data_IF_382445013517
#
_entry.id   IF_382445013517
#
_cell.length_a   1.000
_cell.length_b   1.000
_cell.length_c   1.000
_cell.angle_alpha   90.00
_cell.angle_beta   90.00
_cell.angle_gamma   90.00
#
_symmetry.space_group_name_H-M   'P 1'
#
loop_
_entity.id
_entity.type
_entity.pdbx_description
1 polymer ?
#
# COMPACT_ATOMS: atom_id res chain seq x y z
N UNK A 1 -24.99 0.02 -60.18
CA UNK A 1 -24.54 0.59 -59.25
C UNK A 1 -25.49 1.72 -58.44
N UNK A 2 -26.61 1.82 -57.57
CA UNK A 2 -26.75 3.22 -57.37
C UNK A 2 -25.76 4.02 -55.76
N UNK A 3 -25.33 5.11 -56.14
CA UNK A 3 -24.50 5.84 -55.36
C UNK A 3 -25.42 5.74 -54.11
N UNK A 4 -26.15 5.12 -54.11
CA UNK A 4 -27.25 5.37 -52.45
C UNK A 4 -27.01 4.45 -51.83
N UNK A 5 -27.17 3.09 -52.30
CA UNK A 5 -26.96 1.54 -52.03
C UNK A 5 -25.17 1.41 -51.01
N UNK A 6 -24.23 2.27 -52.13
CA UNK A 6 -22.88 2.60 -51.49
C UNK A 6 -22.88 3.22 -49.69
N UNK A 7 -23.68 4.64 -50.17
CA UNK A 7 -23.60 5.15 -48.56
C UNK A 7 -24.67 3.85 -47.75
N UNK A 8 -25.42 3.47 -47.94
CA UNK A 8 -26.07 2.18 -46.60
C UNK A 8 -25.08 1.29 -46.48
N UNK A 9 -24.54 0.84 -47.15
CA UNK A 9 -23.97 0.01 -46.96
C UNK A 9 -22.68 0.31 -46.10
N UNK A 10 -21.80 1.13 -46.12
CA UNK A 10 -20.80 2.38 -45.14
C UNK A 10 -21.25 2.33 -44.18
N UNK A 11 -22.48 2.99 -44.11
CA UNK A 11 -22.80 3.46 -42.67
C UNK A 11 -23.37 2.25 -41.85
N UNK A 12 -23.49 0.97 -42.27
CA UNK A 12 -23.76 -0.24 -41.28
C UNK A 12 -22.77 -0.82 -40.96
N UNK A 13 -21.59 -0.54 -41.62
CA UNK A 13 -20.02 -1.19 -41.33
C UNK A 13 -19.37 -0.15 -39.69
N UNK A 14 -19.71 0.93 -39.82
CA UNK A 14 -19.26 1.99 -38.92
C UNK A 14 -19.99 1.79 -37.33
N UNK A 15 -21.10 1.18 -37.68
CA UNK A 15 -22.11 0.86 -36.21
C UNK A 15 -21.31 -0.47 -35.66
N UNK A 16 -20.83 -1.16 -36.39
CA UNK A 16 -20.49 -2.37 -35.70
C UNK A 16 -18.93 -2.93 -34.66
N UNK A 17 -18.79 -1.20 -34.46
CA UNK A 17 -17.14 -1.24 -33.96
C UNK A 17 -17.53 -0.54 -32.36
N UNK A 18 -19.08 0.02 -31.79
CA UNK A 18 -19.07 0.63 -30.66
C UNK A 18 -19.30 -0.51 -29.46
N UNK A 19 -19.30 -1.64 -29.56
CA UNK A 19 -19.45 -2.94 -28.72
C UNK A 19 -18.21 -3.54 -28.35
N UNK A 20 -17.08 -2.84 -28.62
CA UNK A 20 -15.73 -4.50 -28.45
C UNK A 20 -15.26 -3.53 -27.06
N UNK A 21 -15.83 -3.81 -26.08
CA UNK A 21 -15.48 -3.38 -24.53
C UNK A 21 -15.15 -4.65 -24.17
N UNK A 22 -13.89 -5.13 -25.02
CA UNK A 22 -14.01 -6.67 -24.02
C UNK A 22 -13.56 -6.66 -22.89
N UNK A 23 -14.13 -7.53 -21.97
CA UNK A 23 -13.73 -7.83 -20.67
C UNK A 23 -12.55 -8.99 -20.91
N UNK A 24 -11.43 -8.55 -19.95
CA UNK A 24 -10.16 -9.44 -20.44
C UNK A 24 -9.87 -10.31 -19.15
N UNK A 25 -9.45 -10.96 -18.92
CA UNK A 25 -8.89 -11.72 -18.16
C UNK A 25 -7.21 -11.37 -17.88
N UNK A 26 -7.04 -11.34 -16.58
CA UNK A 26 -6.08 -10.58 -15.90
C UNK A 26 -5.17 -11.64 -15.56
N UNK A 27 -4.06 -11.70 -15.56
CA UNK A 27 -3.40 -12.68 -14.79
C UNK A 27 -2.03 -12.84 -14.52
N UNK A 28 -1.18 -13.16 -13.85
CA UNK A 28 0.41 -13.19 -13.13
C UNK A 28 0.50 -13.07 -11.94
N UNK A 29 2.13 -12.54 -11.53
CA UNK A 29 2.10 -13.12 -10.16
C UNK A 29 2.35 -11.89 -9.30
N UNK A 30 2.66 -11.76 -8.12
CA UNK A 30 2.89 -11.19 -6.61
C UNK A 30 4.45 -11.81 -6.28
N UNK A 31 5.02 -10.99 -6.41
CA UNK A 31 6.54 -11.18 -5.91
C UNK A 31 7.26 -10.32 -4.77
N UNK A 32 8.21 -10.20 -4.17
CA UNK A 32 8.60 -9.71 -3.51
C UNK A 32 10.07 -9.00 -4.36
N UNK A 33 10.21 -8.13 -4.19
CA UNK A 33 10.91 -7.27 -5.03
C UNK A 33 12.48 -7.11 -4.63
N UNK A 34 12.70 -7.30 -3.23
CA UNK A 34 14.78 -7.86 -3.37
C UNK A 34 14.69 -9.51 -2.76
N UNK A 35 14.17 -10.10 -2.98
CA UNK A 35 14.28 -11.77 -2.27
C UNK A 35 13.41 -12.57 -3.50
N UNK A 36 12.46 -11.92 -4.92
CA UNK A 36 12.08 -12.57 -5.82
C UNK A 36 10.62 -13.82 -4.96
N UNK A 37 10.87 -14.22 -4.04
CA UNK A 37 9.86 -14.89 -3.86
C UNK A 37 8.32 -14.82 -3.76
N UNK A 38 7.62 -15.77 -3.94
CA UNK A 38 5.90 -15.35 -4.21
C UNK A 38 5.24 -14.88 -2.98
N UNK A 39 4.83 -14.15 -3.09
CA UNK A 39 3.99 -13.36 -2.20
C UNK A 39 2.25 -13.71 -1.95
N UNK A 40 2.35 -14.79 -1.09
CA UNK A 40 1.21 -16.04 -1.02
C UNK A 40 0.18 -15.19 -0.31
N UNK A 41 -1.15 -15.29 -0.54
CA UNK A 41 -1.94 -14.15 0.38
C UNK A 41 -1.59 -12.60 -0.04
N UNK A 42 -1.56 -12.31 -1.26
CA UNK A 42 -1.35 -10.79 -1.14
C UNK A 42 -2.38 -10.65 -2.23
N UNK A 43 -3.27 -9.03 -1.96
CA UNK A 43 -4.06 -8.77 -2.53
C UNK A 43 -3.88 -7.88 -3.68
N UNK A 44 -5.06 -8.19 -4.63
CA UNK A 44 -4.70 -7.78 -5.76
C UNK A 44 -6.08 -7.34 -6.55
N UNK A 45 -6.46 -6.13 -6.48
CA UNK A 45 -7.78 -5.79 -7.09
C UNK A 45 -7.89 -4.69 -8.05
N UNK A 46 -8.96 -4.53 -8.60
CA UNK A 46 -9.21 -3.30 -10.01
C UNK A 46 -9.91 -2.44 -9.16
N UNK A 47 -9.38 -1.05 -9.36
CA UNK A 47 -9.79 0.02 -9.18
C UNK A 47 -10.84 0.52 -9.77
N UNK A 48 -12.12 0.88 -8.69
CA UNK A 48 -13.61 1.29 -9.05
C UNK A 48 -14.46 0.12 -9.26
N UNK A 49 -13.75 -1.22 -9.08
CA UNK A 49 -14.94 -2.13 -9.27
C UNK A 49 -14.93 -2.83 -7.43
N UNK A 50 -15.96 -3.96 -7.53
CA UNK A 50 -15.41 -5.40 -6.79
C UNK A 50 -14.41 -6.50 -7.12
N UNK A 51 -14.03 -5.96 -8.19
CA UNK A 51 -13.19 -7.19 -8.93
C UNK A 51 -11.94 -7.73 -8.11
N UNK A 52 -11.82 -8.49 -7.82
CA UNK A 52 -10.21 -8.82 -7.08
C UNK A 52 -9.85 -10.40 -7.29
N UNK A 53 -8.62 -10.52 -6.70
CA UNK A 53 -8.18 -11.99 -6.52
C UNK A 53 -7.17 -12.17 -5.23
N UNK A 54 -6.72 -12.97 -4.72
CA UNK A 54 -5.71 -13.34 -3.44
C UNK A 54 -4.47 -13.96 -4.43
N UNK A 55 -3.24 -13.69 -3.95
CA UNK A 55 -2.36 -14.36 -4.53
C UNK A 55 -2.06 -15.90 -4.02
N UNK A 56 -2.16 -16.99 -5.07
CA UNK A 56 -2.15 -18.52 -4.59
C UNK A 56 -0.73 -18.48 -3.80
N UNK A 57 -0.34 -20.51 -3.76
CA UNK A 57 0.61 -20.62 -2.88
C UNK A 57 2.44 -20.64 -3.67
N UNK A 58 1.90 -20.20 -4.66
CA UNK A 58 2.60 -19.79 -6.20
C UNK A 58 3.07 -17.77 -6.44
N UNK A 59 2.22 -17.64 -5.53
CA UNK A 59 2.10 -15.73 -5.49
C UNK A 59 1.06 -15.76 -7.09
N UNK A 60 0.70 -16.73 -7.94
CA UNK A 60 -0.72 -16.07 -9.07
C UNK A 60 -1.58 -15.80 -8.67
N UNK A 61 -2.14 -14.78 -9.48
CA UNK A 61 -3.33 -14.37 -9.57
C UNK A 61 -4.12 -14.53 -10.40
N UNK A 62 -5.66 -14.22 -10.91
CA UNK A 62 -6.39 -13.99 -12.07
C UNK A 62 -7.54 -13.86 -11.70
N UNK A 63 -8.00 -11.93 -12.30
CA UNK A 63 -8.73 -11.85 -12.46
C UNK A 63 -9.75 -11.73 -13.72
N UNK A 64 -11.06 -12.22 -13.55
CA UNK A 64 -11.87 -12.04 -14.86
C UNK A 64 -12.28 -10.82 -14.79
N UNK A 65 -13.14 -10.69 -16.21
CA UNK A 65 -14.10 -9.63 -16.63
C UNK A 65 -13.50 -8.14 -15.93
N UNK A 66 -11.89 -8.09 -16.58
CA UNK A 66 -11.58 -7.12 -15.63
C UNK A 66 -11.91 -5.61 -16.88
N UNK A 67 -12.37 -4.80 -16.55
CA UNK A 67 -12.42 -3.50 -18.20
C UNK A 67 -11.35 -3.41 -18.54
N UNK A 68 -11.17 -3.13 -19.92
CA UNK A 68 -9.77 -2.58 -20.41
C UNK A 68 -9.77 -1.03 -20.26
N UNK A 69 -7.76 -1.16 -19.65
CA UNK A 69 -7.29 0.02 -19.09
C UNK A 69 -7.71 0.62 -17.77
N UNK A 70 -8.07 -0.55 -17.05
CA UNK A 70 -8.77 0.06 -15.50
C UNK A 70 -7.17 -0.42 -14.78
N UNK A 71 -6.94 0.42 -13.50
CA UNK A 71 -5.73 0.42 -12.77
C UNK A 71 -5.86 -1.28 -11.98
N UNK A 72 -5.26 -1.45 -11.70
CA UNK A 72 -4.99 -3.06 -10.64
C UNK A 72 -4.07 -2.66 -9.55
N UNK A 73 -4.27 -2.24 -8.29
CA UNK A 73 -3.70 -2.58 -7.80
C UNK A 73 -3.39 -3.72 -6.38
N UNK A 74 -1.93 -4.07 -6.71
CA UNK A 74 -1.56 -5.42 -5.54
C UNK A 74 -0.86 -5.19 -4.22
N UNK A 75 -1.79 -5.36 -3.39
CA UNK A 75 -1.45 -5.07 -1.69
C UNK A 75 -0.95 -6.07 -0.73
N UNK A 76 -0.20 -5.89 0.09
CA UNK A 76 -0.10 -7.02 1.17
C UNK A 76 0.20 -6.23 2.05
N UNK A 77 0.03 -6.84 3.62
CA UNK A 77 0.67 -6.49 4.80
C UNK A 77 2.33 -6.40 4.94
N UNK A 78 2.65 -5.56 5.33
CA UNK A 78 4.35 -5.29 5.56
C UNK A 78 5.16 -4.83 4.16
N UNK A 79 4.09 -4.47 3.37
CA UNK A 79 4.86 -4.17 2.18
C UNK A 79 4.09 -3.29 1.16
N UNK A 80 4.82 -2.17 0.44
CA UNK A 80 4.10 -0.90 -0.07
C UNK A 80 3.12 -1.58 -1.34
N UNK A 81 2.28 -0.90 -2.11
CA UNK A 81 1.53 -1.72 -2.65
C UNK A 81 1.72 -1.23 -4.26
N UNK A 82 1.96 -2.03 -4.87
CA UNK A 82 2.16 -1.21 -6.55
C UNK A 82 0.49 -1.15 -7.60
N UNK A 83 0.84 -0.54 -8.47
CA UNK A 83 -0.41 -0.20 -9.13
C UNK A 83 0.13 -0.32 -10.58
N UNK A 84 -1.15 -0.93 -10.95
CA UNK A 84 -0.49 -1.05 -12.78
C UNK A 84 -1.77 -1.23 -13.88
N UNK A 85 -1.50 -0.68 -15.23
CA UNK A 85 -2.96 -0.46 -16.00
C UNK A 85 -2.89 -1.91 -16.17
N UNK A 86 -4.04 -2.33 -16.46
CA UNK A 86 -4.76 -3.98 -17.10
C UNK A 86 -4.45 -4.02 -18.36
N UNK A 87 -3.80 -5.53 -18.27
CA UNK A 87 -3.50 -6.09 -19.32
C UNK A 87 -3.65 -7.50 -19.58
N UNK A 88 -3.20 -8.34 -20.21
CA UNK A 88 -3.29 -10.02 -20.09
C UNK A 88 -2.42 -10.56 -19.00
N UNK A 89 -1.66 -9.75 -19.03
CA UNK A 89 -0.42 -10.59 -17.78
C UNK A 89 0.22 -9.57 -17.34
N UNK A 90 -0.04 -9.17 -16.09
CA UNK A 90 0.72 -8.17 -15.38
C UNK A 90 1.03 -8.90 -13.78
N UNK A 91 2.40 -8.65 -13.73
CA UNK A 91 3.35 -9.26 -12.40
C UNK A 91 3.71 -7.64 -11.72
N UNK A 92 3.16 -7.88 -10.14
CA UNK A 92 3.58 -6.95 -9.65
C UNK A 92 4.91 -7.82 -8.38
N UNK A 93 6.06 -6.77 -8.71
CA UNK A 93 6.92 -6.75 -7.15
C UNK A 93 6.88 -5.72 -6.45
N UNK A 94 6.54 -6.15 -5.18
CA UNK A 94 6.20 -5.41 -3.89
C UNK A 94 7.50 -5.17 -2.71
N UNK A 95 8.18 -4.40 -2.76
CA UNK A 95 8.79 -3.74 -1.60
C UNK A 95 8.58 -3.66 -0.08
N UNK A 96 9.30 -4.67 0.12
CA UNK A 96 8.90 -4.50 1.73
C UNK A 96 9.00 -2.87 2.71
N UNK A 97 7.83 -2.80 3.01
CA UNK A 97 8.00 -2.09 4.05
C UNK A 97 8.60 -2.12 5.49
N UNK A 98 9.82 -1.86 5.66
CA UNK A 98 10.57 -2.09 6.75
C UNK A 98 9.86 -0.69 7.84
N UNK A 99 9.21 -1.01 8.64
CA UNK A 99 8.32 -0.52 9.37
C UNK A 99 9.19 -0.05 10.45
N UNK A 100 10.06 1.50 10.30
CA UNK A 100 11.00 1.03 11.45
C UNK A 100 10.23 1.67 12.75
N UNK A 101 9.50 0.63 13.49
CA UNK A 101 9.37 0.40 14.61
C UNK A 101 10.26 1.08 15.61
N UNK A 102 11.70 0.53 15.63
CA UNK A 102 13.14 1.72 16.33
C UNK A 102 12.23 3.17 16.60
N UNK A 103 12.17 3.84 15.76
CA UNK A 103 12.39 5.31 15.60
C UNK A 103 10.95 5.59 16.06
N UNK A 104 9.57 4.74 16.19
CA UNK A 104 8.06 5.25 17.23
C UNK A 104 8.77 5.00 18.61
N UNK A 105 9.31 4.11 19.39
CA UNK A 105 10.12 3.59 20.31
C UNK A 105 10.81 4.96 21.05
N UNK A 106 11.67 5.58 20.11
CA UNK A 106 13.10 5.80 20.49
C UNK A 106 12.50 7.40 20.86
N UNK A 107 11.56 8.04 20.24
CA UNK A 107 10.83 9.13 20.09
C UNK A 107 10.56 9.57 21.83
N UNK A 108 11.06 8.66 22.53
CA UNK A 108 11.12 9.00 24.02
C UNK A 108 10.55 9.88 24.50
N UNK A 109 9.01 10.23 24.61
CA UNK A 109 8.14 10.66 26.02
C UNK A 109 8.54 10.36 26.58
N UNK A 110 9.21 9.40 27.11
CA UNK A 110 9.86 8.76 28.51
C UNK A 110 10.79 9.51 28.72
N UNK A 111 12.00 9.77 27.77
CA UNK A 111 13.36 10.47 28.25
C UNK A 111 13.59 11.78 28.78
N UNK A 112 11.87 13.03 27.80
CA UNK A 112 12.25 13.93 28.62
C UNK A 112 11.12 13.98 29.59
N UNK A 113 10.66 13.22 29.64
CA UNK A 113 9.68 13.38 30.99
C UNK A 113 10.25 13.28 32.72
N UNK A 114 11.64 11.69 31.95
CA UNK A 114 12.64 11.66 33.22
C UNK A 114 13.53 12.65 33.39
N UNK A 115 14.08 13.65 32.54
CA UNK A 115 15.40 14.59 32.50
C UNK A 115 14.58 15.73 33.36
N UNK A 116 13.27 15.84 33.01
CA UNK A 116 12.49 17.08 34.26
C UNK A 116 12.46 16.93 35.19
N UNK A 117 11.70 15.64 35.54
CA UNK A 117 11.34 14.96 37.03
C UNK A 117 12.87 15.03 37.69
N UNK A 118 13.81 14.40 37.49
CA UNK A 118 15.12 14.25 38.14
C UNK A 118 15.69 15.32 38.30
N UNK A 119 15.85 16.37 37.35
CA UNK A 119 16.27 17.52 37.86
C UNK A 119 15.90 18.24 38.51
N UNK A 120 14.48 18.13 38.63
CA UNK A 120 13.58 19.31 39.90
C UNK A 120 13.73 18.60 41.25
N UNK A 121 13.69 17.49 41.07
CA UNK A 121 14.04 16.69 42.58
C UNK A 121 15.13 16.88 43.12
N UNK A 122 16.32 16.79 42.07
CA UNK A 122 17.50 17.19 43.09
C UNK A 122 17.72 18.27 43.57
N UNK A 123 17.31 19.28 42.88
CA UNK A 123 17.14 20.79 43.28
C UNK A 123 16.31 20.93 45.07
N UNK A 124 15.61 20.21 44.65
CA UNK A 124 14.51 20.70 46.12
C UNK A 124 15.36 19.57 47.54
N UNK A 125 16.43 18.78 46.89
CA UNK A 125 16.43 18.10 48.10
C UNK A 125 17.60 18.27 48.89
N UNK A 126 18.60 19.52 47.93
CA UNK A 126 19.87 19.83 48.50
C UNK A 126 19.15 21.12 49.30
N UNK A 127 18.62 21.74 49.01
CA UNK A 127 17.79 23.08 49.23
C UNK A 127 17.63 22.87 51.14
N UNK A 128 16.92 21.79 50.93
CA UNK A 128 16.15 21.27 52.08
C UNK A 128 16.87 20.91 53.29
N UNK A 129 17.86 20.08 52.51
CA UNK A 129 19.06 19.69 53.67
C UNK A 129 20.39 21.09 53.96
N UNK A 130 20.26 21.52 53.39
CA UNK A 130 21.58 22.31 53.84
C UNK A 130 21.11 24.07 55.03
N UNK A 131 19.32 23.96 54.82
CA UNK A 131 18.72 24.83 56.08
C UNK A 131 18.61 23.92 57.40
N UNK A 132 18.34 22.60 57.41
CA UNK A 132 18.11 21.91 58.51
C UNK A 132 19.48 21.82 59.02
N UNK A 133 20.41 21.49 58.14
CA UNK A 133 21.43 21.45 58.89
C UNK A 133 22.24 22.63 60.10
N UNK A 134 21.67 23.96 59.30
CA UNK A 134 22.21 24.82 60.16
C UNK A 134 22.03 25.45 61.43
N UNK A 135 20.74 24.91 61.81
CA UNK A 135 19.95 25.65 62.78
C UNK A 135 19.78 24.93 64.14
N UNK A 136 20.79 23.62 63.65
CA UNK A 136 20.77 22.36 65.07
C UNK A 136 22.07 22.83 65.91
N UNK A 137 23.10 23.92 65.43
CA UNK A 137 24.22 24.35 65.76
C UNK A 137 24.67 25.35 67.35
N UNK A 138 22.27 25.83 67.52
CA UNK A 138 22.59 26.74 68.56
C UNK A 138 22.21 26.07 69.66
#
# INVERSE_FOLDING_TARGET
MNRSALFITISLFLVGQMFAQGETTVSGTVTDAATGDALVGANVVVEGTDLGDAADANGNYSIVNVPAGATITASMIGYTGANATAAATVNFALSSEAIAVEDIVVIGYGTQSRRDVTGAISSLKEGSFTKGATTDLQ
#
